data_IF_827868920641
#
_entry.id   IF_827868920641
#
_cell.length_a   1.000
_cell.length_b   1.000
_cell.length_c   1.000
_cell.angle_alpha   90.00
_cell.angle_beta   90.00
_cell.angle_gamma   90.00
#
_symmetry.space_group_name_H-M   'P 1'
#
loop_
_entity.id
_entity.type
_entity.pdbx_description
1 polymer ?
#
# COMPACT_ATOMS: atom_id res chain seq x y z
N UNK A 1 -2.84 -21.59 0.16
CA UNK A 1 -2.10 -20.22 -0.16
C UNK A 1 -1.14 -20.10 0.47
N UNK A 2 0.06 -19.41 -0.61
CA UNK A 2 1.04 -19.34 0.78
C UNK A 2 0.91 -18.06 1.09
N UNK A 3 0.87 -17.47 2.11
CA UNK A 3 0.55 -15.74 2.62
C UNK A 3 1.90 -15.42 3.00
N UNK A 4 2.20 -14.21 2.31
CA UNK A 4 3.17 -13.34 2.38
C UNK A 4 3.22 -12.44 3.96
N UNK A 5 2.03 -11.98 3.77
CA UNK A 5 2.30 -11.11 4.90
C UNK A 5 0.40 -11.44 5.79
N UNK A 6 0.29 -12.02 7.59
CA UNK A 6 -1.13 -12.10 7.97
C UNK A 6 -0.57 -11.47 9.23
N UNK A 7 -1.98 -10.17 9.76
CA UNK A 7 -2.19 -9.83 10.78
C UNK A 7 -3.58 -10.44 10.89
N UNK A 8 -3.90 -10.61 12.53
CA UNK A 8 -4.91 -10.65 13.05
C UNK A 8 -4.92 -9.86 14.70
N UNK A 9 -6.09 -8.68 14.31
CA UNK A 9 -6.09 -8.15 15.16
C UNK A 9 -5.42 -7.39 15.68
N UNK A 10 -4.34 -6.83 14.63
CA UNK A 10 -2.90 -6.23 15.12
C UNK A 10 -3.38 -4.38 15.20
N UNK A 11 -2.98 -4.01 16.24
CA UNK A 11 -3.03 -2.77 16.63
C UNK A 11 -1.45 -2.33 17.46
N UNK A 12 -1.45 -1.00 17.14
CA UNK A 12 -0.26 0.02 17.40
C UNK A 12 -0.47 1.12 18.32
N UNK A 13 -0.45 1.27 19.22
CA UNK A 13 -0.49 2.43 20.52
C UNK A 13 0.78 2.83 20.50
N UNK A 14 0.18 4.82 20.51
CA UNK A 14 1.39 5.73 20.83
C UNK A 14 0.89 6.68 22.07
N UNK A 15 0.90 6.32 23.34
CA UNK A 15 0.76 6.99 24.19
C UNK A 15 -0.88 6.83 24.27
N UNK A 16 -1.68 7.45 24.32
CA UNK A 16 -3.08 6.95 24.26
C UNK A 16 -4.00 7.06 23.22
N UNK A 17 -3.36 7.00 21.86
CA UNK A 17 -3.67 7.35 20.43
C UNK A 17 -3.33 6.32 19.98
N UNK A 18 -4.20 5.43 19.18
CA UNK A 18 -4.23 4.34 18.44
C UNK A 18 -3.62 4.77 16.63
N UNK A 19 -2.70 4.24 16.25
CA UNK A 19 -2.35 4.40 15.33
C UNK A 19 -2.50 3.67 14.26
N UNK A 20 -2.66 2.05 15.06
CA UNK A 20 -3.13 0.93 13.70
C UNK A 20 -4.23 0.13 15.01
N UNK A 21 -5.62 0.00 14.79
CA UNK A 21 -6.37 -1.03 15.62
C UNK A 21 -6.89 -2.04 14.48
N UNK A 22 -7.18 -3.26 15.36
CA UNK A 22 -7.96 -4.27 14.86
C UNK A 22 -7.27 -4.58 13.33
N UNK A 23 -6.51 -4.63 13.63
CA UNK A 23 -5.95 -4.93 12.12
C UNK A 23 -6.15 -6.12 11.30
N UNK A 24 -6.74 -6.03 10.66
CA UNK A 24 -7.31 -8.17 10.26
C UNK A 24 -6.91 -8.12 8.97
N UNK A 25 -6.02 -8.95 8.22
CA UNK A 25 -5.88 -8.70 6.86
C UNK A 25 -4.61 -10.17 6.45
N UNK A 26 -5.04 -10.69 5.09
CA UNK A 26 -4.07 -11.77 5.02
C UNK A 26 -3.49 -11.33 3.09
N UNK A 27 -2.48 -11.23 2.99
CA UNK A 27 -1.97 -10.93 1.84
C UNK A 27 -1.39 -12.27 0.81
N UNK A 28 -1.53 -12.72 0.27
CA UNK A 28 -1.41 -13.58 -0.74
C UNK A 28 0.10 -13.48 -1.16
N UNK A 29 1.05 -14.47 -1.01
CA UNK A 29 2.35 -14.23 -1.98
C UNK A 29 1.67 -14.24 -3.41
N UNK A 30 3.36 -13.19 -4.27
CA UNK A 30 3.29 -12.85 -5.70
C UNK A 30 2.05 -11.80 -5.63
N UNK A 31 1.91 -11.14 -4.99
CA UNK A 31 0.99 -10.03 -5.48
C UNK A 31 1.77 -8.43 -5.17
N UNK A 32 1.55 -7.13 -6.04
CA UNK A 32 1.32 -6.26 -6.23
C UNK A 32 0.58 -5.52 -5.20
N UNK A 33 0.46 -5.26 -3.72
CA UNK A 33 -0.16 -4.85 -2.75
C UNK A 33 -0.11 -2.98 -2.74
N UNK A 34 -1.21 -2.85 -3.31
CA UNK A 34 -1.39 -1.07 -2.82
C UNK A 34 -1.90 -0.56 -1.62
N UNK A 35 -1.29 0.16 -0.65
CA UNK A 35 -1.69 0.44 0.76
C UNK A 35 -1.76 1.59 0.35
N UNK A 36 -3.09 2.16 0.98
CA UNK A 36 -4.25 3.57 0.19
C UNK A 36 -4.40 3.87 1.98
N UNK A 37 -4.53 5.30 1.76
CA UNK A 37 -5.50 5.75 3.07
C UNK A 37 -4.55 7.02 3.29
N UNK A 38 -5.86 8.58 4.22
CA UNK A 38 -5.21 9.25 4.44
C UNK A 38 -3.58 9.70 4.96
N UNK A 39 -3.12 10.85 5.13
CA UNK A 39 -2.18 11.18 6.63
C UNK A 39 -2.65 10.36 7.36
N UNK A 40 -1.88 10.43 8.31
CA UNK A 40 -1.93 9.60 9.85
C UNK A 40 -3.18 8.15 9.82
N UNK A 41 -3.63 7.55 8.52
CA UNK A 41 -4.54 6.59 8.48
C UNK A 41 -3.72 5.07 9.10
N UNK A 42 -2.31 5.22 9.40
CA UNK A 42 -1.67 4.09 10.39
C UNK A 42 -0.58 3.16 8.91
N UNK A 43 -0.82 3.84 7.71
CA UNK A 43 -0.13 2.89 6.61
C UNK A 43 1.36 3.01 6.90
N UNK A 44 2.44 3.90 7.09
CA UNK A 44 3.97 3.70 7.76
C UNK A 44 3.93 2.57 9.32
N UNK A 45 2.73 2.80 10.01
CA UNK A 45 2.67 2.01 11.10
C UNK A 45 2.76 0.40 10.42
N UNK A 46 1.72 0.18 9.75
CA UNK A 46 1.80 -1.22 9.32
C UNK A 46 2.71 -1.65 8.48
N UNK A 47 3.84 -0.73 7.92
CA UNK A 47 4.73 -1.23 7.59
C UNK A 47 6.06 -1.25 7.81
N UNK A 48 6.20 -0.43 8.94
CA UNK A 48 6.84 -0.71 9.91
C UNK A 48 6.82 -1.86 11.21
N UNK A 49 5.47 -2.25 11.17
CA UNK A 49 5.21 -3.56 12.14
C UNK A 49 6.03 -4.62 11.16
N UNK A 50 5.35 -4.71 9.92
CA UNK A 50 5.34 -5.95 9.16
C UNK A 50 7.31 -6.04 8.88
N UNK A 51 7.94 -5.12 9.03
CA UNK A 51 9.00 -4.92 8.77
C UNK A 51 10.16 -5.27 9.99
N UNK A 52 9.24 -5.43 11.44
CA UNK A 52 10.21 -5.52 12.21
C UNK A 52 10.80 -4.70 13.16
N UNK A 53 10.43 -3.11 12.38
CA UNK A 53 10.67 -2.16 13.22
C UNK A 53 10.65 -1.55 14.19
N UNK A 54 8.76 -1.96 14.56
CA UNK A 54 8.01 -1.92 15.83
C UNK A 54 7.40 -3.07 16.28
N UNK A 55 7.45 -3.28 16.92
CA UNK A 55 6.37 -4.33 17.93
C UNK A 55 4.87 -3.79 17.99
N UNK A 56 3.90 -4.83 17.85
CA UNK A 56 2.45 -4.77 18.10
C UNK A 56 2.17 -4.63 19.52
N UNK A 57 1.15 -3.45 20.01
CA UNK A 57 0.63 -3.25 20.91
C UNK A 57 -0.29 -4.54 21.50
N UNK A 58 -1.39 -4.62 20.30
CA UNK A 58 -2.58 -5.81 20.17
C UNK A 58 -2.19 -6.54 19.41
N UNK A 59 -2.84 -7.90 19.16
CA UNK A 59 -2.97 -8.83 18.07
C UNK A 59 -1.29 -9.39 17.34
N UNK A 60 -1.46 -10.12 16.46
CA UNK A 60 -0.26 -10.71 15.91
C UNK A 60 -0.23 -10.43 14.80
N UNK A 61 1.15 -10.65 14.18
CA UNK A 61 1.69 -10.27 12.84
C UNK A 61 2.74 -11.53 12.05
N UNK A 62 2.29 -12.32 11.38
CA UNK A 62 3.24 -12.80 10.76
C UNK A 62 3.94 -11.99 9.58
N UNK A 63 5.25 -12.24 8.69
CA UNK A 63 5.47 -12.18 7.42
C UNK A 63 6.36 -13.53 6.82
N UNK A 64 6.12 -13.77 5.55
CA UNK A 64 6.74 -14.88 5.52
C UNK A 64 7.11 -16.44 6.38
N UNK A 65 5.80 -16.69 6.74
CA UNK A 65 5.40 -17.40 7.62
C UNK A 65 6.21 -17.59 9.39
N UNK A 66 6.96 -16.15 9.90
CA UNK A 66 8.08 -16.18 10.72
C UNK A 66 7.33 -14.60 11.60
N UNK A 67 7.76 -14.83 12.72
CA UNK A 67 7.77 -13.22 13.04
C UNK A 67 8.83 -12.14 12.67
N UNK A 68 8.33 -11.16 11.91
CA UNK A 68 9.21 -9.72 11.45
C UNK A 68 10.28 -9.82 12.02
N UNK A 69 11.25 -9.55 11.77
CA UNK A 69 12.81 -9.44 12.33
C UNK A 69 13.37 -10.47 12.69
N UNK A 70 12.44 -11.48 13.22
CA UNK A 70 13.08 -12.63 14.45
C UNK A 70 14.16 -13.45 14.33
N UNK A 71 14.91 -13.02 13.33
CA UNK A 71 16.10 -13.70 13.19
C UNK A 71 16.44 -13.47 12.00
N UNK A 72 18.23 -13.54 11.98
CA UNK A 72 19.20 -12.75 10.43
C UNK A 72 18.60 -13.24 9.19
N UNK A 73 18.34 -14.91 9.08
CA UNK A 73 17.31 -15.16 8.12
C UNK A 73 15.93 -14.75 7.44
N UNK A 74 15.47 -14.18 8.31
CA UNK A 74 13.68 -13.70 8.16
C UNK A 74 14.09 -12.16 8.16
N UNK A 75 15.29 -11.40 8.46
CA UNK A 75 15.51 -10.22 7.86
C UNK A 75 16.23 -9.94 6.66
N UNK A 76 16.93 -11.29 6.14
CA UNK A 76 17.14 -11.32 4.91
C UNK A 76 16.27 -11.13 3.78
N UNK A 77 15.03 -11.90 4.43
CA UNK A 77 14.18 -12.29 3.16
C UNK A 77 13.11 -10.97 3.05
N UNK A 78 13.22 -9.93 3.58
CA UNK A 78 12.18 -8.98 4.02
C UNK A 78 12.93 -7.31 3.31
N UNK A 79 13.06 -6.61 2.33
CA UNK A 79 13.48 -5.56 1.93
C UNK A 79 12.68 -4.23 2.39
N UNK A 80 13.44 -3.37 2.80
CA UNK A 80 12.20 -2.24 2.89
C UNK A 80 13.18 -1.08 2.47
N UNK A 81 12.26 -0.13 1.83
CA UNK A 81 12.80 1.12 1.55
C UNK A 81 11.58 2.57 2.18
N UNK A 82 12.09 2.97 2.90
CA UNK A 82 11.52 4.24 3.88
C UNK A 82 11.21 5.14 2.96
N UNK A 83 10.04 6.31 3.17
CA UNK A 83 9.54 7.24 2.65
C UNK A 83 10.83 8.53 2.32
N UNK A 84 11.96 8.72 3.07
CA UNK A 84 12.82 9.51 2.71
C UNK A 84 13.53 9.32 1.85
N UNK A 85 13.52 7.75 1.46
CA UNK A 85 14.58 6.94 0.50
C UNK A 85 16.19 6.83 1.34
N UNK A 86 16.32 6.67 2.46
CA UNK A 86 17.04 7.23 2.96
C UNK A 86 18.85 6.61 2.81
N UNK A 87 19.41 7.28 2.01
CA UNK A 87 20.69 7.04 1.41
C UNK A 87 21.85 8.09 2.40
N UNK A 88 23.32 6.74 2.51
CA UNK A 88 24.18 8.00 3.22
C UNK A 88 24.54 9.10 2.26
N UNK A 89 24.38 10.32 2.36
CA UNK A 89 24.26 11.10 1.54
C UNK A 89 25.68 11.54 1.70
N UNK A 90 26.88 11.03 2.20
CA UNK A 90 28.49 11.43 2.51
C UNK A 90 29.28 9.74 1.82
N UNK A 91 28.06 8.58 1.58
CA UNK A 91 29.21 7.52 0.78
C UNK A 91 28.52 8.00 -1.10
N UNK A 92 29.51 6.96 -1.29
CA UNK A 92 29.26 7.22 -3.02
C UNK A 92 28.30 6.10 -3.29
N UNK A 93 27.86 6.03 -4.18
CA UNK A 93 27.29 5.25 -5.53
C UNK A 93 27.41 3.53 -4.93
N UNK A 94 28.74 3.59 -5.15
CA UNK A 94 29.81 2.19 -5.14
C UNK A 94 30.40 1.75 -3.62
N UNK A 95 30.01 2.82 -2.48
CA UNK A 95 29.78 2.67 -1.23
C UNK A 95 28.61 1.98 -0.81
N UNK A 96 27.48 2.09 -1.58
CA UNK A 96 26.51 1.88 -0.93
C UNK A 96 25.88 -0.20 -1.50
N UNK A 97 26.91 0.06 -2.80
CA UNK A 97 26.57 -1.29 -3.28
C UNK A 97 27.42 -2.38 -2.37
N UNK A 98 28.77 -1.68 -2.03
CA UNK A 98 29.95 -2.53 -0.89
C UNK A 98 29.01 -2.65 0.22
N UNK A 99 28.17 -1.80 0.88
CA UNK A 99 27.91 -1.58 2.16
C UNK A 99 26.58 -2.51 2.29
N UNK A 100 25.54 -2.42 1.39
CA UNK A 100 24.77 -3.63 0.97
C UNK A 100 25.13 -5.32 0.82
N UNK A 101 26.31 -5.56 0.58
CA UNK A 101 27.51 -6.83 -0.17
C UNK A 101 27.66 -7.48 1.55
N UNK A 102 27.85 -6.11 2.51
CA UNK A 102 28.51 -6.82 3.67
C UNK A 102 27.37 -6.98 4.44
N UNK A 103 25.91 -6.56 4.39
CA UNK A 103 24.96 -6.63 4.97
C UNK A 103 23.99 -7.72 4.55
N UNK A 104 23.94 -8.38 3.77
CA UNK A 104 23.36 -8.88 3.50
C UNK A 104 23.61 -10.69 2.72
N UNK A 105 23.20 -11.55 3.13
CA UNK A 105 24.15 -12.82 2.50
C UNK A 105 23.53 -13.64 1.37
N UNK A 106 22.12 -12.32 0.98
CA UNK A 106 22.12 -13.32 -0.64
C UNK A 106 21.91 -12.05 -1.35
N UNK A 107 22.91 -10.91 -1.44
CA UNK A 107 23.15 -9.58 -2.23
C UNK A 107 23.54 -10.71 -3.65
N UNK A 108 23.02 -9.98 -4.63
CA UNK A 108 23.18 -9.75 -6.13
C UNK A 108 23.94 -8.94 -6.18
N UNK A 109 25.30 -8.90 -6.51
CA UNK A 109 26.37 -8.03 -6.97
C UNK A 109 26.25 -7.97 -8.73
N UNK A 110 26.20 -8.20 -9.53
CA UNK A 110 25.85 -8.25 -10.60
C UNK A 110 24.58 -7.48 -10.74
N UNK A 111 23.49 -8.07 -10.50
CA UNK A 111 22.00 -7.31 -10.86
C UNK A 111 22.23 -5.60 -10.51
N UNK A 112 22.89 -5.52 -9.13
CA UNK A 112 22.96 -4.29 -8.48
C UNK A 112 23.86 -3.08 -9.47
N UNK A 113 25.34 -3.70 -9.49
CA UNK A 113 26.10 -2.83 -10.88
C UNK A 113 25.46 -2.92 -12.45
N UNK A 114 24.74 -3.88 -12.77
CA UNK A 114 24.42 -3.81 -14.21
C UNK A 114 23.03 -2.74 -14.08
N UNK A 115 21.86 -2.98 -13.45
CA UNK A 115 20.71 -1.79 -12.83
C UNK A 115 21.84 -0.67 -12.15
N UNK A 116 23.17 -0.02 -12.23
CA UNK A 116 23.39 1.06 -11.81
C UNK A 116 24.21 1.91 -13.39
N UNK A 117 24.41 0.63 -13.77
CA UNK A 117 24.44 1.23 -15.40
C UNK A 117 23.75 1.59 -16.07
N UNK A 118 22.90 1.08 -16.14
CA UNK A 118 21.42 1.40 -17.34
C UNK A 118 20.87 2.58 -16.73
N UNK A 119 20.65 2.83 -15.09
CA UNK A 119 20.21 4.08 -14.73
C UNK A 119 21.22 5.26 -14.52
N UNK A 120 22.52 4.73 -15.87
CA UNK A 120 23.71 5.90 -15.74
C UNK A 120 23.77 6.99 -14.81
N UNK A 121 23.38 5.93 -13.68
CA UNK A 121 24.67 6.70 -12.14
C UNK A 121 26.07 6.31 -12.22
N UNK A 122 26.99 7.60 -12.14
CA UNK A 122 28.12 7.19 -11.94
C UNK A 122 28.38 6.46 -10.24
N UNK A 123 29.09 5.21 -10.47
CA UNK A 123 29.68 4.84 -9.52
C UNK A 123 29.86 5.65 -8.21
N UNK A 124 31.05 6.83 -8.35
CA UNK A 124 31.78 7.42 -7.53
C UNK A 124 31.04 8.63 -7.37
N UNK A 125 30.01 9.01 -7.65
CA UNK A 125 28.97 10.22 -7.19
C UNK A 125 28.82 9.99 -5.85
N UNK A 126 29.07 10.78 -5.22
CA UNK A 126 27.89 10.93 -4.15
C UNK A 126 26.58 10.97 -3.46
N UNK A 127 25.82 10.13 -3.36
CA UNK A 127 24.96 9.83 -2.95
C UNK A 127 23.67 11.27 -2.23
N UNK A 128 24.43 12.27 -2.02
CA UNK A 128 24.21 13.65 -1.48
C UNK A 128 24.09 14.62 -2.77
N UNK A 129 24.47 14.15 -3.73
CA UNK A 129 24.57 15.13 -4.99
C UNK A 129 23.90 14.48 -6.00
N UNK A 130 22.77 13.44 -5.62
CA UNK A 130 22.16 12.60 -6.69
C UNK A 130 20.92 13.78 -6.65
N UNK A 131 20.17 13.47 -7.69
CA UNK A 131 18.77 14.06 -7.95
C UNK A 131 17.65 12.78 -6.93
N UNK A 132 16.71 13.82 -6.61
CA UNK A 132 15.26 12.97 -5.98
C UNK A 132 15.30 11.48 -6.79
N UNK A 133 14.82 11.61 -7.80
CA UNK A 133 14.61 10.74 -8.88
C UNK A 133 15.68 8.95 -8.56
N UNK A 134 17.22 9.89 -8.98
CA UNK A 134 17.87 9.33 -8.82
C UNK A 134 18.47 8.63 -7.59
N UNK A 135 18.09 9.10 -6.51
CA UNK A 135 18.22 8.61 -4.80
C UNK A 135 17.51 7.89 -4.74
N UNK A 136 16.20 7.69 -5.24
CA UNK A 136 15.07 6.76 -5.38
C UNK A 136 15.35 5.73 -5.91
N UNK A 137 16.18 5.37 -7.26
CA UNK A 137 16.37 4.58 -8.21
C UNK A 137 17.44 3.54 -7.36
N UNK A 138 18.73 4.11 -6.78
CA UNK A 138 19.23 3.80 -6.03
C UNK A 138 18.43 2.88 -4.82
N UNK A 139 18.33 3.66 -3.58
CA UNK A 139 17.30 2.78 -2.50
C UNK A 139 16.30 1.85 -3.11
N UNK A 140 16.22 1.60 -4.65
CA UNK A 140 15.30 0.52 -4.96
C UNK A 140 16.37 -0.63 -5.42
N UNK A 141 17.31 0.11 -6.04
CA UNK A 141 18.54 -0.79 -6.36
C UNK A 141 19.36 -1.85 -5.33
N UNK A 142 19.30 -0.94 -4.11
CA UNK A 142 19.86 -1.67 -2.96
C UNK A 142 18.34 -2.47 -2.49
N UNK A 143 17.33 -1.99 -2.49
CA UNK A 143 16.65 -3.01 -1.57
C UNK A 143 16.30 -4.44 -2.73
N UNK A 144 16.32 -4.45 -4.17
CA UNK A 144 16.23 -5.42 -4.77
C UNK A 144 17.36 -6.22 -5.39
N UNK A 145 18.81 -5.96 -4.35
CA UNK A 145 19.77 -6.24 -4.78
C UNK A 145 20.03 -7.56 -3.56
N UNK A 146 19.09 -7.23 -2.60
CA UNK A 146 19.16 -8.12 -1.56
C UNK A 146 18.52 -9.38 -1.65
N UNK A 147 17.89 -8.94 -3.35
CA UNK A 147 16.77 -10.52 -3.36
C UNK A 147 15.93 -10.68 -2.50
N UNK A 148 15.22 -9.87 -1.84
CA UNK A 148 13.81 -9.98 -1.00
C UNK A 148 12.70 -11.18 -1.50
N UNK A 149 12.10 -11.44 -0.46
CA UNK A 149 10.72 -12.49 -1.20
C UNK A 149 9.51 -11.29 -0.43
N UNK A 150 9.53 -10.59 0.19
CA UNK A 150 9.17 -9.12 0.36
C UNK A 150 9.46 -7.69 -0.33
N UNK A 151 9.22 -7.30 -0.74
CA UNK A 151 9.86 -6.03 -0.71
C UNK A 151 8.54 -4.67 -0.42
N UNK A 152 9.11 -3.65 0.47
CA UNK A 152 8.04 -2.82 1.31
C UNK A 152 8.73 -1.79 0.58
N UNK A 153 7.46 -0.58 0.71
CA UNK A 153 8.02 0.50 0.16
C UNK A 153 7.02 1.83 0.59
N UNK A 154 7.35 2.08 1.53
CA UNK A 154 6.82 3.50 1.75
C UNK A 154 7.19 4.78 1.57
N UNK A 155 5.72 5.39 0.64
CA UNK A 155 5.71 6.05 -0.23
C UNK A 155 6.78 6.70 -0.85
N UNK A 156 7.21 5.77 -2.25
CA UNK A 156 8.38 5.64 -2.19
C UNK A 156 8.61 6.78 -3.86
N UNK A 157 7.52 7.35 -4.01
CA UNK A 157 7.77 8.68 -5.18
C UNK A 157 7.20 9.80 -4.86
N UNK A 158 6.54 9.87 -3.55
CA UNK A 158 5.95 10.66 -2.92
C UNK A 158 6.31 12.17 -3.42
N UNK A 159 7.59 12.15 -3.16
CA UNK A 159 8.28 13.57 -3.70
C UNK A 159 9.27 13.54 -4.97
N UNK A 160 8.68 13.04 -5.90
CA UNK A 160 9.39 12.60 -6.93
C UNK A 160 8.45 13.51 -7.91
N UNK A 161 8.91 13.98 -9.23
CA UNK A 161 8.34 14.37 -10.25
C UNK A 161 7.43 13.88 -10.63
N UNK A 162 6.95 14.02 -11.72
CA UNK A 162 5.77 12.83 -13.00
C UNK A 162 6.77 12.00 -13.56
N UNK A 163 7.80 12.34 -13.72
CA UNK A 163 8.43 11.42 -15.13
C UNK A 163 9.12 10.26 -14.30
N UNK A 164 10.04 11.21 -13.02
CA UNK A 164 10.19 10.20 -12.01
C UNK A 164 9.79 9.31 -11.70
N UNK A 165 8.73 9.32 -11.05
CA UNK A 165 7.87 8.62 -10.45
C UNK A 165 7.52 7.59 -11.38
N UNK A 166 7.07 7.59 -12.96
CA UNK A 166 6.67 6.67 -13.61
C UNK A 166 8.05 5.72 -13.83
N UNK A 167 8.72 6.67 -14.30
CA UNK A 167 10.01 5.56 -14.36
C UNK A 167 10.58 4.66 -12.69
N UNK A 168 10.00 5.50 -11.94
CA UNK A 168 10.35 4.32 -10.60
C UNK A 168 9.54 3.32 -10.93
N UNK A 169 8.13 3.39 -10.89
CA UNK A 169 7.15 2.50 -11.08
C UNK A 169 7.45 1.36 -11.97
N UNK A 170 7.71 2.08 -13.26
CA UNK A 170 8.13 1.27 -14.24
C UNK A 170 8.61 -0.19 -13.82
N UNK A 171 10.39 0.77 -13.43
CA UNK A 171 11.54 -0.30 -13.44
C UNK A 171 10.80 -1.08 -12.18
N UNK A 172 10.21 -1.21 -10.90
CA UNK A 172 9.39 -1.59 -9.94
C UNK A 172 9.24 -2.91 -10.56
N UNK A 173 8.00 -2.73 -11.35
CA UNK A 173 7.20 -3.86 -11.74
C UNK A 173 8.37 -4.44 -13.25
N UNK A 174 9.42 -4.19 -13.97
CA UNK A 174 9.85 -4.71 -14.50
C UNK A 174 10.31 -6.29 -13.50
N UNK A 175 11.00 -5.47 -12.60
CA UNK A 175 11.88 -6.47 -11.27
C UNK A 175 10.87 -7.12 -10.94
N UNK A 176 9.36 -7.19 -10.87
CA UNK A 176 8.90 -8.12 -10.23
C UNK A 176 8.19 -8.95 -11.52
N UNK A 177 8.67 -8.93 -12.57
CA UNK A 177 7.87 -9.96 -13.76
C UNK A 177 9.41 -10.38 -13.99
N UNK A 178 10.87 -10.07 -13.76
CA UNK A 178 12.44 -11.07 -13.79
C UNK A 178 12.24 -11.73 -12.59
N UNK A 179 11.85 -11.50 -11.07
CA UNK A 179 12.38 -12.27 -9.98
C UNK A 179 10.41 -12.39 -9.28
N UNK A 180 10.30 -13.44 -8.72
CA UNK A 180 8.88 -13.49 -8.32
C UNK A 180 9.42 -13.19 -6.60
N UNK A 181 8.54 -11.74 -6.32
CA UNK A 181 8.77 -11.72 -4.98
C UNK A 181 7.30 -10.89 -5.09
N UNK A 182 7.11 -10.49 -3.81
CA UNK A 182 5.88 -9.76 -3.41
C UNK A 182 6.32 -8.35 -3.07
N UNK A 183 5.04 -7.57 -3.49
CA UNK A 183 5.86 -6.02 -3.28
C UNK A 183 4.30 -5.31 -2.38
N UNK A 184 4.52 -4.79 -1.28
CA UNK A 184 3.68 -4.00 -0.44
C UNK A 184 3.95 -2.06 -0.82
N UNK A 185 3.22 -1.57 -1.55
CA UNK A 185 3.41 0.02 -1.75
C UNK A 185 2.63 0.73 -1.24
N UNK A 186 3.30 1.45 0.04
CA UNK A 186 2.54 2.65 0.23
C UNK A 186 2.09 3.51 -0.82
N UNK A 187 0.84 4.83 -0.96
CA UNK A 187 1.14 5.57 -2.11
C UNK A 187 -0.31 6.29 -1.59
N UNK A 188 0.06 7.71 -1.05
CA UNK A 188 -1.19 8.64 -1.31
C UNK A 188 -2.28 9.03 -2.53
N UNK A 189 -1.65 8.49 -4.08
CA UNK A 189 -2.24 9.15 -5.05
C UNK A 189 -2.52 7.33 -5.70
N UNK A 190 -4.04 7.51 -5.72
CA UNK A 190 -4.75 6.16 -6.26
C UNK A 190 -3.89 5.88 -8.11
N UNK A 191 -3.56 6.73 -8.57
CA UNK A 191 -2.94 6.91 -10.22
C UNK A 191 -1.79 6.24 -10.34
N UNK A 192 -0.66 6.14 -9.13
CA UNK A 192 0.51 5.48 -8.96
C UNK A 192 0.12 3.88 -8.75
N UNK A 193 -0.99 3.67 -7.98
CA UNK A 193 -1.60 2.13 -7.65
C UNK A 193 -1.91 1.43 -8.83
N UNK A 194 -3.06 2.51 -9.45
CA UNK A 194 -3.54 1.74 -10.42
C UNK A 194 -2.98 1.41 -11.65
N UNK A 195 -1.38 1.07 -12.06
CA UNK A 195 -0.83 1.09 -12.91
C UNK A 195 0.26 -0.22 -12.72
N UNK A 196 0.08 -0.66 -10.98
CA UNK A 196 0.86 -1.78 -10.54
C UNK A 196 0.68 -2.76 -9.81
N UNK A 197 -0.56 -2.38 -8.93
CA UNK A 197 -1.41 -3.09 -8.20
C UNK A 197 -2.32 -3.79 -8.33
N UNK A 198 -2.32 -5.33 -7.97
CA UNK A 198 -3.23 -6.18 -8.22
C UNK A 198 -4.11 -6.66 -7.00
N UNK A 199 -3.58 -6.22 -5.83
CA UNK A 199 -4.51 -6.17 -4.54
C UNK A 199 -4.40 -4.90 -4.09
N UNK A 200 -5.66 -4.73 -3.27
CA UNK A 200 -5.60 -3.27 -2.66
C UNK A 200 -5.82 -3.68 -1.19
N UNK A 201 -5.42 -2.49 -0.23
CA UNK A 201 -5.82 -2.29 0.95
C UNK A 201 -6.57 -0.69 1.44
N UNK A 202 -6.78 -0.33 1.61
CA UNK A 202 -7.55 0.58 2.30
C UNK A 202 -7.66 0.61 3.65
N UNK A 203 -6.68 1.63 4.23
CA UNK A 203 -6.68 2.16 5.85
C UNK A 203 -7.24 3.59 5.96
N UNK A 204 -8.71 3.73 6.76
CA UNK A 204 -8.95 4.65 7.05
C UNK A 204 -9.39 4.97 8.87
N UNK A 205 -8.70 5.62 9.70
CA UNK A 205 -8.95 6.08 11.24
C UNK A 205 -8.04 4.59 12.12
N UNK A 206 -7.23 4.60 11.58
CA UNK A 206 -6.37 3.47 11.87
C UNK A 206 -6.79 1.99 11.15
N UNK A 207 -8.16 1.95 10.87
CA UNK A 207 -8.27 0.48 10.62
C UNK A 207 -8.15 0.47 9.09
N UNK A 208 -8.39 -0.96 8.74
CA UNK A 208 -8.39 -1.52 7.74
C UNK A 208 -9.89 -1.73 6.79
N UNK A 209 -10.67 -0.42 5.91
CA UNK A 209 -11.60 -0.69 6.01
C UNK A 209 -12.23 -1.67 4.07
N UNK A 210 -11.21 -2.20 3.70
CA UNK A 210 -11.48 -2.89 2.60
C UNK A 210 -9.53 -3.63 2.40
N UNK A 211 -10.00 -4.80 2.19
CA UNK A 211 -8.64 -5.70 1.35
C UNK A 211 -8.84 -6.69 0.41
N UNK A 212 -8.37 -7.10 -0.40
CA UNK A 212 -8.49 -7.80 -1.77
C UNK A 212 -7.87 -7.27 -3.15
N UNK A 213 -7.94 -8.41 -3.92
CA UNK A 213 -7.73 -8.51 -5.34
C UNK A 213 -8.13 -7.14 -6.15
N UNK A 214 -7.66 -6.16 -6.55
CA UNK A 214 -8.38 -5.05 -7.50
C UNK A 214 -9.51 -5.52 -8.60
N UNK A 215 -9.44 -6.53 -9.16
CA UNK A 215 -10.38 -7.07 -10.39
C UNK A 215 -11.66 -7.76 -9.29
N UNK A 216 -11.37 -8.44 -8.46
CA UNK A 216 -12.69 -8.59 -7.78
C UNK A 216 -13.82 -7.66 -6.59
N UNK A 217 -12.62 -6.48 -6.23
CA UNK A 217 -13.03 -5.70 -5.52
C UNK A 217 -14.08 -4.64 -6.10
N UNK A 218 -13.44 -4.67 -7.94
CA UNK A 218 -14.06 -3.86 -8.96
C UNK A 218 -15.49 -4.68 -9.35
N UNK A 219 -15.73 -6.20 -9.25
CA UNK A 219 -16.71 -6.62 -9.79
C UNK A 219 -17.34 -6.04 -9.12
N UNK A 220 -17.10 -6.03 -7.56
CA UNK A 220 -18.30 -6.99 -6.36
C UNK A 220 -19.15 -5.19 -5.93
N UNK A 221 -18.15 -4.01 -6.69
CA UNK A 221 -18.69 -2.76 -5.91
C UNK A 221 -19.37 -2.11 -7.48
N UNK A 222 -20.32 -1.37 -6.74
CA UNK A 222 -21.48 -1.22 -8.02
C UNK A 222 -21.83 0.22 -7.71
N UNK A 223 -21.76 1.89 -8.49
CA UNK A 223 -22.47 2.70 -8.36
C UNK A 223 -24.16 2.67 -8.79
N UNK A 224 -24.77 2.58 -7.61
CA UNK A 224 -26.40 3.18 -7.83
C UNK A 224 -26.43 4.73 -7.74
N UNK A 225 -26.99 5.09 -8.84
CA UNK A 225 -27.78 6.61 -8.55
C UNK A 225 -29.35 6.21 -9.81
N UNK A 226 -29.90 6.90 -8.72
CA UNK A 226 -31.27 6.71 -9.02
C UNK A 226 -32.02 7.88 -8.16
N UNK A 227 -33.62 7.73 -7.76
CA UNK A 227 -34.28 8.52 -6.68
C UNK A 227 -34.08 8.51 -5.52
N UNK A 228 -34.26 10.01 -4.78
CA UNK A 228 -34.01 9.90 -3.59
C UNK A 228 -34.68 8.85 -2.54
N UNK A 229 -33.81 7.96 -1.85
CA UNK A 229 -34.51 7.02 -1.31
C UNK A 229 -33.72 6.61 0.04
N UNK A 230 -34.28 6.32 1.36
CA UNK A 230 -33.39 5.77 2.45
C UNK A 230 -32.47 4.36 2.30
N UNK A 231 -30.98 4.69 2.59
CA UNK A 231 -30.33 3.17 2.08
C UNK A 231 -31.17 2.09 3.06
N UNK A 232 -31.74 1.96 4.25
CA UNK A 232 -32.78 0.98 4.99
C UNK A 232 -33.44 0.08 3.92
N UNK A 233 -33.85 0.61 2.36
CA UNK A 233 -34.89 0.40 1.67
C UNK A 233 -33.86 -0.75 0.37
N UNK A 234 -32.60 -0.41 0.59
CA UNK A 234 -32.35 -1.28 -0.30
C UNK A 234 -31.99 -2.63 -0.02
N UNK A 235 -32.08 -3.96 -1.16
CA UNK A 235 -31.97 -5.13 -0.11
C UNK A 235 -30.90 -5.90 0.83
N UNK A 236 -30.74 -6.56 1.68
CA UNK A 236 -29.82 -6.83 2.53
C UNK A 236 -28.73 -7.11 2.34
N UNK A 237 -29.02 -7.78 1.25
CA UNK A 237 -27.22 -8.65 0.05
C UNK A 237 -26.62 -7.27 -0.56
N UNK A 238 -27.24 -5.74 -0.41
CA UNK A 238 -26.01 -4.42 -1.01
C UNK A 238 -25.94 -4.11 0.39
N UNK A 239 -24.56 -4.18 0.73
CA UNK A 239 -24.09 -3.20 1.87
C UNK A 239 -23.84 -2.18 1.49
N UNK A 240 -24.03 -1.26 1.66
CA UNK A 240 -23.62 0.47 1.63
C UNK A 240 -22.70 1.02 2.05
N UNK A 241 -21.72 1.12 1.38
CA UNK A 241 -20.45 1.67 1.37
C UNK A 241 -20.32 3.58 1.73
N UNK A 242 -21.28 3.80 0.37
CA UNK A 242 -20.95 5.31 0.90
C UNK A 242 -22.40 5.68 0.05
N UNK A 243 -22.47 6.75 0.87
CA UNK A 243 -24.42 7.46 0.05
C UNK A 243 -24.44 9.00 0.40
N UNK A 244 -24.85 9.80 -0.79
CA UNK A 244 -24.66 10.86 -1.15
C UNK A 244 -26.07 11.19 -1.81
N UNK A 245 -26.41 12.47 -1.13
CA UNK A 245 -28.00 12.64 -1.23
C UNK A 245 -28.01 14.31 -1.90
N UNK A 246 -28.44 14.26 -2.84
CA UNK A 246 -29.21 15.71 -3.23
C UNK A 246 -30.51 15.47 -3.29
N UNK A 247 -31.55 16.95 -3.11
CA UNK A 247 -33.03 17.06 -2.88
C UNK A 247 -33.23 15.71 -3.58
N UNK A 248 -33.29 15.67 -5.03
CA UNK A 248 -33.76 14.44 -5.62
C UNK A 248 -33.33 13.35 -5.98
N UNK A 249 -32.26 12.89 -5.92
CA UNK A 249 -30.98 12.27 -6.29
C UNK A 249 -30.73 11.36 -4.89
N UNK A 250 -30.42 10.49 -4.58
CA UNK A 250 -29.47 9.08 -4.55
C UNK A 250 -28.54 8.57 -5.36
N UNK A 251 -27.23 8.58 -4.67
CA UNK A 251 -26.24 8.29 -5.59
C UNK A 251 -25.16 7.14 -3.73
N UNK A 252 -25.12 5.67 -4.45
CA UNK A 252 -24.70 4.84 -3.54
C UNK A 252 -23.77 4.06 -4.08
N UNK A 253 -22.49 3.91 -3.44
CA UNK A 253 -21.83 2.52 -4.05
C UNK A 253 -21.75 1.64 -2.81
N UNK A 254 -22.51 0.56 -3.57
CA UNK A 254 -23.04 -0.93 -2.80
C UNK A 254 -21.42 -1.60 -3.06
N UNK A 255 -21.85 -2.69 -1.95
CA UNK A 255 -20.78 -3.94 -2.11
C UNK A 255 -21.71 -5.40 -2.40
N UNK A 256 -22.12 -5.89 -3.18
CA UNK A 256 -22.84 -7.25 -3.62
C UNK A 256 -22.45 -7.62 -4.80
N UNK A 257 -22.64 -9.04 -3.92
CA UNK A 257 -22.03 -10.25 -5.38
C UNK A 257 -23.46 -10.67 -6.49
N UNK A 258 -24.44 -10.12 -5.89
CA UNK A 258 -25.93 -10.48 -6.58
C UNK A 258 -25.92 -9.62 -7.85
N UNK A 259 -26.93 -10.29 -8.41
CA UNK A 259 -27.26 -9.04 -9.85
C UNK A 259 -28.21 -8.36 -9.17
N UNK A 260 -28.16 -6.63 -9.18
CA UNK A 260 -29.28 -5.71 -9.03
C UNK A 260 -30.30 -5.41 -10.22
N UNK A 261 -31.40 -5.96 -10.05
CA UNK A 261 -32.39 -5.80 -10.67
C UNK A 261 -33.49 -4.57 -10.37
N UNK A 262 -33.41 -3.88 -9.77
CA UNK A 262 -34.16 -2.55 -8.96
C UNK A 262 -34.01 -1.88 -10.65
N UNK A 263 -35.28 -1.34 -11.53
CA UNK A 263 -35.04 -0.88 -12.74
C UNK A 263 -34.47 0.55 -12.14
N UNK A 264 -34.94 1.24 -11.12
CA UNK A 264 -35.03 2.25 -10.54
C UNK A 264 -33.37 3.21 -10.16
N UNK A 265 -32.42 2.10 -10.36
CA UNK A 265 -31.53 2.29 -10.17
C UNK A 265 -30.85 2.56 -11.23
N UNK A 266 -29.82 3.44 -12.19
CA UNK A 266 -28.75 3.33 -12.66
C UNK A 266 -27.00 2.87 -12.43
N UNK A 267 -27.25 1.54 -12.88
CA UNK A 267 -25.58 0.68 -12.51
C UNK A 267 -24.79 1.26 -13.02
N UNK A 268 -23.83 1.45 -12.41
CA UNK A 268 -22.40 1.59 -13.33
C UNK A 268 -21.04 1.29 -12.42
N UNK A 269 -19.82 0.90 -13.48
CA UNK A 269 -18.76 0.44 -12.82
C UNK A 269 -18.15 1.35 -12.14
N UNK A 270 -17.29 1.51 -10.92
CA UNK A 270 -16.37 1.85 -11.07
C UNK A 270 -14.59 2.11 -10.70
N UNK A 271 -14.19 2.71 -10.75
CA UNK A 271 -12.89 3.42 -11.44
C UNK A 271 -12.46 2.39 -9.41
N UNK A 272 -10.77 2.17 -9.67
CA UNK A 272 -10.22 2.48 -8.43
C UNK A 272 -10.21 3.15 -7.86
N UNK A 273 -9.71 4.56 -7.90
CA UNK A 273 -10.31 6.06 -7.46
C UNK A 273 -11.42 6.29 -6.52
N UNK A 274 -12.39 5.87 -7.30
CA UNK A 274 -13.82 5.99 -6.79
C UNK A 274 -14.55 5.11 -5.89
N UNK A 275 -13.78 3.85 -5.83
CA UNK A 275 -14.04 2.81 -4.65
C UNK A 275 -12.99 3.56 -3.74
N UNK A 276 -11.42 3.48 -3.85
CA UNK A 276 -10.52 4.40 -2.98
C UNK A 276 -11.44 5.46 -2.16
N UNK A 277 -12.08 6.68 -2.58
CA UNK A 277 -12.77 7.43 -2.53
C UNK A 277 -13.92 7.27 -1.78
N UNK A 278 -14.97 6.38 -2.20
CA UNK A 278 -15.95 5.92 -1.17
C UNK A 278 -15.49 5.53 0.05
N UNK A 279 -14.52 4.86 -0.14
CA UNK A 279 -14.03 4.20 1.69
C UNK A 279 -13.65 5.46 2.55
N UNK A 280 -13.47 6.29 1.97
CA UNK A 280 -12.47 7.18 2.63
C UNK A 280 -13.67 8.19 3.01
N UNK A 281 -14.34 8.64 1.91
CA UNK A 281 -15.81 9.48 2.47
C UNK A 281 -16.60 8.96 3.49
N UNK A 282 -16.82 7.71 3.61
CA UNK A 282 -17.60 6.79 4.56
C UNK A 282 -17.53 7.12 6.23
N UNK A 283 -16.36 7.42 6.31
CA UNK A 283 -15.56 8.25 7.54
C UNK A 283 -15.55 9.73 8.24
N UNK A 284 -15.53 10.13 7.00
CA UNK A 284 -16.01 11.95 7.04
C UNK A 284 -17.00 12.43 7.06
N UNK A 285 -18.13 11.36 6.79
CA UNK A 285 -19.45 11.42 6.87
C UNK A 285 -19.57 11.22 8.22
N UNK A 286 -19.17 9.98 8.75
CA UNK A 286 -19.34 9.25 9.94
C UNK A 286 -18.81 10.63 11.23
N UNK A 287 -17.49 10.90 11.02
CA UNK A 287 -17.31 11.89 12.07
C UNK A 287 -17.99 13.69 12.24
N UNK A 288 -18.22 13.62 10.78
CA UNK A 288 -19.39 15.13 11.03
C UNK A 288 -20.69 15.03 12.27
N UNK A 289 -21.55 13.37 11.73
CA UNK A 289 -22.50 13.04 12.60
C UNK A 289 -21.96 13.07 13.94
N UNK A 290 -20.94 12.54 14.20
CA UNK A 290 -20.31 12.63 15.78
C UNK A 290 -20.24 13.65 16.64
N UNK A 291 -19.40 14.61 16.18
CA UNK A 291 -19.46 15.84 16.49
C UNK A 291 -20.32 16.82 15.99
N UNK A 292 -21.30 16.99 15.68
CA UNK A 292 -22.35 17.42 15.89
C UNK A 292 -23.62 17.21 17.20
N UNK A 293 -23.43 15.47 17.21
CA UNK A 293 -24.11 14.91 18.49
C UNK A 293 -23.32 15.33 19.77
N UNK A 294 -21.82 15.87 19.75
CA UNK A 294 -21.32 15.98 20.90
C UNK A 294 -21.38 17.50 21.16
N UNK A 295 -21.84 18.54 20.58
CA UNK A 295 -22.24 19.77 20.90
C UNK A 295 -23.89 20.22 21.60
#
# INVERSE_FOLDING_TARGET
>A
MNTVLQAQGLGRKYGRRWALRECTIDIPAGHVVGLMGPNGAGKTTLLKLASGQLEPTAGDITVLGGRPAGSPAQLARVGFVAQDTPVYAGLSVADHLRLGARLNPRWDAAMARDRIAQLGLDPGQRAGKLSGGQRAQLALTLGLAKRPELLILDEPVASLDPLARREFLQHLMEATVEHEFSVVLSSHLVSDLERVCDFLIVLVDSRVQVAGEVDRLLATHHRLTGPRRDPDRLPADQHVVCARHTERQSTYVIRTDAPIHDPAWTVSRLSLEDLVLAYMDKHTADRRVALEVRR
#
